data_IF_391708833474
#
_entry.id   IF_391708833474
#
_cell.length_a   1.000
_cell.length_b   1.000
_cell.length_c   1.000
_cell.angle_alpha   90.00
_cell.angle_beta   90.00
_cell.angle_gamma   90.00
#
_symmetry.space_group_name_H-M   'P 1'
#
loop_
_entity.id
_entity.type
_entity.pdbx_description
1 polymer ?
#
# COMPACT_ATOMS: atom_id res chain seq x y z
N UNK A 1 -3.44 1.18 25.50
CA UNK A 1 -2.56 1.53 25.14
C UNK A 1 -2.86 1.50 23.38
N UNK A 2 -2.56 2.82 22.65
CA UNK A 2 -3.13 2.79 21.13
C UNK A 2 -2.30 1.63 20.37
N UNK A 3 -2.48 1.14 19.17
CA UNK A 3 -2.00 -0.03 18.34
C UNK A 3 -0.75 0.71 17.84
N UNK A 4 0.33 0.49 17.20
CA UNK A 4 1.40 1.15 16.47
C UNK A 4 1.14 1.20 14.77
N UNK A 5 0.93 1.98 14.36
CA UNK A 5 0.73 1.89 12.61
C UNK A 5 1.64 2.26 12.21
N UNK A 6 2.19 1.05 11.35
CA UNK A 6 2.99 1.43 10.12
C UNK A 6 2.79 1.67 8.58
N UNK A 7 2.35 2.84 8.33
CA UNK A 7 1.65 3.38 6.82
C UNK A 7 2.69 3.45 5.87
N UNK A 8 2.89 2.63 4.82
CA UNK A 8 3.33 2.99 3.53
C UNK A 8 3.12 3.63 2.52
N UNK A 9 3.25 5.00 2.53
CA UNK A 9 2.28 5.56 1.30
C UNK A 9 2.87 5.19 -0.16
N UNK A 10 2.44 4.90 -1.59
CA UNK A 10 2.91 4.26 -2.24
C UNK A 10 2.89 5.46 -3.12
N UNK A 11 1.84 6.20 -3.19
CA UNK A 11 1.36 7.22 -4.14
C UNK A 11 0.05 8.42 -3.44
N UNK A 12 -0.08 9.59 -3.91
CA UNK A 12 1.31 10.17 -4.18
C UNK A 12 2.19 10.84 -3.18
N UNK A 13 3.20 11.32 -3.29
CA UNK A 13 4.66 11.42 -2.03
C UNK A 13 4.61 10.42 -1.35
N UNK A 14 5.74 9.62 -1.94
CA UNK A 14 5.93 8.17 -1.29
C UNK A 14 6.58 7.86 -0.31
N UNK A 15 6.02 7.78 1.14
CA UNK A 15 6.46 8.30 2.11
C UNK A 15 6.08 6.87 3.16
N UNK A 16 7.01 6.97 4.63
CA UNK A 16 7.13 5.89 5.20
C UNK A 16 6.40 6.47 6.53
N UNK A 17 5.41 6.08 7.22
CA UNK A 17 5.17 6.56 8.70
C UNK A 17 4.77 5.56 9.96
N UNK A 18 5.52 5.56 10.73
CA UNK A 18 5.56 5.26 12.03
C UNK A 18 4.87 5.77 12.95
N UNK A 19 3.87 5.33 13.42
CA UNK A 19 3.56 5.75 14.82
C UNK A 19 3.57 4.92 15.63
N UNK A 20 4.20 5.09 17.13
CA UNK A 20 4.03 4.28 18.32
C UNK A 20 4.11 4.87 19.55
N UNK A 21 4.24 4.23 20.80
CA UNK A 21 4.07 5.20 22.01
C UNK A 21 5.49 4.97 22.65
N UNK A 22 6.23 5.98 22.89
CA UNK A 22 7.40 6.37 23.63
C UNK A 22 7.26 6.67 24.75
N UNK A 23 8.42 6.43 26.10
CA UNK A 23 8.46 7.17 27.00
C UNK A 23 8.89 8.59 26.74
N UNK A 24 8.04 9.41 28.19
CA UNK A 24 8.31 10.77 27.63
C UNK A 24 9.57 11.34 28.62
N UNK A 25 10.46 11.75 28.34
CA UNK A 25 11.61 13.04 28.98
C UNK A 25 10.77 13.51 30.05
N UNK A 26 11.89 13.07 31.61
CA UNK A 26 11.64 13.92 32.82
C UNK A 26 10.61 13.92 33.00
N UNK A 27 9.42 13.55 32.72
CA UNK A 27 7.91 13.24 33.29
C UNK A 27 7.94 11.67 33.62
N UNK A 28 7.08 11.42 35.02
CA UNK A 28 7.08 10.32 35.43
C UNK A 28 6.83 8.97 34.15
N UNK A 29 6.54 7.73 34.46
CA UNK A 29 6.13 6.78 33.69
C UNK A 29 5.12 6.91 33.09
N UNK A 30 5.09 7.84 31.83
CA UNK A 30 3.51 8.16 31.07
C UNK A 30 4.71 8.39 29.68
N UNK A 31 3.78 7.20 29.02
CA UNK A 31 3.90 7.21 27.23
C UNK A 31 3.60 8.32 26.48
N UNK A 32 3.93 8.91 25.27
CA UNK A 32 3.14 9.47 24.51
C UNK A 32 3.66 9.06 22.99
N UNK A 33 2.78 9.37 21.95
CA UNK A 33 2.51 9.20 20.71
C UNK A 33 3.44 9.53 20.38
N UNK A 34 4.47 9.06 19.27
CA UNK A 34 5.80 9.55 18.70
C UNK A 34 5.36 9.26 16.97
N UNK A 35 5.65 10.13 16.35
CA UNK A 35 5.25 10.21 14.65
C UNK A 35 6.75 10.02 13.89
N UNK A 36 7.34 8.87 13.32
CA UNK A 36 8.12 8.65 12.71
C UNK A 36 7.84 8.75 10.90
N UNK A 37 8.57 10.09 9.91
CA UNK A 37 8.03 10.12 9.01
C UNK A 37 9.53 9.78 8.34
N UNK A 38 9.77 9.45 7.19
CA UNK A 38 10.30 9.28 5.95
C UNK A 38 9.66 9.52 4.43
N UNK A 39 10.12 10.93 4.09
CA UNK A 39 10.04 10.96 2.67
C UNK A 39 11.16 10.64 1.64
N UNK A 40 10.61 9.54 0.31
CA UNK A 40 11.78 9.70 -0.55
C UNK A 40 12.22 10.83 -1.26
N UNK A 41 11.49 12.09 -0.93
CA UNK A 41 12.15 12.95 -2.17
C UNK A 41 13.05 13.78 -1.42
N UNK A 42 13.10 13.80 -0.37
CA UNK A 42 13.88 14.65 0.83
C UNK A 42 15.11 13.65 1.40
N UNK A 43 15.13 12.38 0.62
CA UNK A 43 15.93 11.19 1.17
C UNK A 43 17.14 10.77 0.09
N UNK A 44 16.59 11.33 -1.04
CA UNK A 44 17.41 10.48 -2.33
C UNK A 44 17.53 11.90 -3.00
N UNK A 45 17.44 12.87 -2.58
CA UNK A 45 18.29 14.23 -3.45
C UNK A 45 17.41 14.51 -4.20
N UNK A 46 16.37 14.49 -4.20
CA UNK A 46 15.27 14.77 -5.53
C UNK A 46 15.64 14.45 -7.03
N UNK A 47 16.14 12.90 -6.93
CA UNK A 47 16.46 11.86 -7.94
C UNK A 47 14.64 11.32 -8.50
N UNK A 48 14.20 11.89 -9.40
CA UNK A 48 13.02 11.61 -9.74
C UNK A 48 12.79 9.53 -9.45
N UNK A 49 11.57 8.99 -8.96
CA UNK A 49 11.90 7.66 -9.39
C UNK A 49 11.33 7.34 -10.68
N UNK A 50 12.36 6.58 -11.33
CA UNK A 50 11.56 6.06 -12.29
C UNK A 50 9.86 5.21 -12.48
N UNK A 51 9.14 5.89 -13.51
CA UNK A 51 8.12 5.40 -14.03
C UNK A 51 7.92 3.87 -13.56
N UNK A 52 6.56 3.41 -13.53
CA UNK A 52 6.39 1.96 -13.14
C UNK A 52 6.93 0.77 -14.94
N UNK A 53 6.54 1.70 -15.96
CA UNK A 53 6.98 0.92 -17.15
C UNK A 53 8.02 1.40 -17.76
N UNK A 54 8.99 2.28 -16.92
CA UNK A 54 10.35 2.26 -17.44
C UNK A 54 10.84 1.26 -16.87
N UNK A 55 11.03 1.21 -15.53
CA UNK A 55 11.54 -0.13 -14.45
C UNK A 55 10.87 -1.71 -15.36
N UNK A 56 9.46 -1.52 -15.40
CA UNK A 56 9.54 -3.04 -15.96
C UNK A 56 9.67 -3.31 -17.57
N UNK A 57 9.90 -2.37 -18.60
CA UNK A 57 10.43 -2.30 -19.53
C UNK A 57 12.08 -3.19 -19.51
N UNK A 58 13.01 -2.33 -18.43
CA UNK A 58 13.95 -2.50 -18.57
C UNK A 58 14.52 -3.64 -17.60
N UNK A 59 13.43 -4.11 -16.72
CA UNK A 59 13.59 -5.51 -16.04
C UNK A 59 13.40 -6.54 -16.99
N UNK A 60 12.45 -6.63 -18.21
CA UNK A 60 11.89 -7.19 -19.27
C UNK A 60 13.30 -7.56 -20.30
N UNK A 61 14.21 -6.36 -20.26
CA UNK A 61 15.17 -6.71 -21.25
C UNK A 61 16.59 -7.14 -21.02
N UNK A 62 16.23 -6.71 -19.21
CA UNK A 62 17.36 -7.83 -18.53
C UNK A 62 16.93 -9.31 -17.97
N UNK A 63 16.08 -9.57 -18.52
CA UNK A 63 15.74 -10.88 -18.32
C UNK A 63 15.08 -10.87 -16.50
N UNK A 64 14.80 -10.46 -15.99
CA UNK A 64 14.62 -10.22 -14.71
C UNK A 64 13.02 -10.42 -14.84
N UNK A 65 12.46 -10.91 -14.19
CA UNK A 65 11.43 -11.57 -13.84
C UNK A 65 10.84 -11.08 -12.64
N UNK A 66 11.60 -10.18 -11.72
CA UNK A 66 11.08 -10.51 -10.04
C UNK A 66 9.93 -9.64 -9.81
N UNK A 67 9.79 -8.69 -10.52
CA UNK A 67 8.56 -7.44 -10.53
C UNK A 67 7.06 -8.57 -11.52
N UNK A 68 7.34 -9.40 -12.20
CA UNK A 68 6.38 -9.94 -13.17
C UNK A 68 6.06 -11.05 -11.86
N UNK A 69 4.13 -10.52 -12.09
CA UNK A 69 3.26 -12.03 -11.82
C UNK A 69 3.88 -13.53 -12.25
N UNK A 70 3.81 -14.49 -11.58
CA UNK A 70 3.63 -15.77 -12.44
C UNK A 70 2.42 -16.26 -12.68
N UNK A 71 2.79 -17.59 -13.55
CA UNK A 71 1.27 -17.99 -13.66
C UNK A 71 0.84 -19.03 -12.53
N UNK A 72 1.19 -19.38 -11.54
CA UNK A 72 0.87 -20.13 -10.62
C UNK A 72 -0.06 -18.94 -9.89
N UNK A 73 0.70 -17.79 -9.41
CA UNK A 73 0.04 -16.42 -8.72
C UNK A 73 -1.21 -15.83 -9.15
N UNK A 74 -1.10 -15.96 -10.45
CA UNK A 74 -2.05 -15.60 -11.46
C UNK A 74 -3.59 -16.58 -10.84
N UNK A 75 -2.71 -18.05 -11.23
CA UNK A 75 -4.27 -18.62 -11.35
C UNK A 75 -4.90 -18.44 -9.97
N UNK A 76 -4.23 -18.58 -8.58
CA UNK A 76 -4.62 -18.58 -6.92
C UNK A 76 -5.19 -17.35 -6.94
N UNK A 77 -5.05 -16.31 -7.55
CA UNK A 77 -5.54 -15.04 -7.45
C UNK A 77 -7.01 -14.42 -8.11
N UNK A 78 -7.11 -15.84 -9.09
CA UNK A 78 -8.44 -16.32 -9.81
C UNK A 78 -9.12 -16.80 -9.09
N UNK A 79 -8.77 -18.08 -8.16
CA UNK A 79 -9.42 -18.36 -7.63
C UNK A 79 -10.14 -18.48 -6.60
N UNK A 80 -9.45 -17.41 -6.10
CA UNK A 80 -10.12 -16.14 -4.77
C UNK A 80 -10.91 -15.33 -5.77
N UNK A 81 -10.51 -14.49 -6.67
CA UNK A 81 -12.01 -13.59 -7.11
C UNK A 81 -13.30 -14.35 -7.92
N UNK A 82 -12.95 -15.45 -8.27
CA UNK A 82 -14.13 -16.24 -9.31
C UNK A 82 -15.55 -16.42 -8.52
N UNK A 83 -15.11 -16.73 -7.50
CA UNK A 83 -16.42 -17.07 -6.60
C UNK A 83 -17.35 -15.68 -6.44
N UNK A 84 -17.06 -14.36 -6.06
CA UNK A 84 -16.94 -12.82 -5.96
C UNK A 84 -17.70 -12.73 -7.00
N UNK A 85 -17.07 -12.60 -8.27
CA UNK A 85 -17.40 -12.56 -9.33
C UNK A 85 -18.65 -13.40 -9.61
N UNK A 86 -18.47 -14.38 -9.91
CA UNK A 86 -19.55 -15.35 -9.95
C UNK A 86 -21.29 -14.95 -9.48
N UNK A 87 -20.92 -14.56 -7.99
CA UNK A 87 -22.02 -14.28 -7.04
C UNK A 87 -22.29 -13.08 -7.10
N UNK A 88 -21.49 -12.04 -7.74
CA UNK A 88 -21.94 -10.62 -8.13
C UNK A 88 -23.05 -10.63 -9.70
N UNK A 89 -23.07 -11.90 -9.97
CA UNK A 89 -23.32 -12.01 -11.40
C UNK A 89 -24.79 -12.89 -11.56
N UNK A 90 -25.24 -13.33 -10.19
CA UNK A 90 -26.28 -13.82 -10.08
C UNK A 90 -27.55 -12.55 -10.09
N UNK A 91 -29.18 -13.15 -10.24
CA UNK A 91 -29.72 -11.92 -9.92
C UNK A 91 -30.33 -11.52 -8.75
N UNK A 92 -29.89 -12.33 -7.59
CA UNK A 92 -30.23 -12.01 -6.36
C UNK A 92 -29.24 -11.13 -5.69
N UNK A 93 -27.86 -10.94 -6.56
CA UNK A 93 -27.09 -10.48 -6.06
C UNK A 93 -27.23 -9.31 -5.58
N UNK A 94 -26.19 -8.91 -4.05
CA UNK A 94 -26.23 -7.13 -3.58
C UNK A 94 -26.45 -6.38 -4.57
N UNK A 95 -26.96 -4.75 -4.72
CA UNK A 95 -26.97 -3.91 -5.35
C UNK A 95 -25.49 -3.31 -4.75
N UNK A 96 -24.81 -2.17 -5.50
CA UNK A 96 -23.71 -1.46 -4.77
C UNK A 96 -24.44 -0.48 -3.99
N UNK A 97 -23.13 -0.54 -3.09
CA UNK A 97 -23.67 1.17 -2.36
C UNK A 97 -23.95 1.88 -2.92
N UNK A 98 -24.71 3.35 -3.23
CA UNK A 98 -24.66 4.59 -3.39
C UNK A 98 -24.06 5.58 -2.42
N UNK A 99 -23.03 6.35 -2.89
CA UNK A 99 -22.21 7.25 -1.74
C UNK A 99 -21.99 8.43 -3.25
N UNK A 100 -21.74 9.76 -2.31
CA UNK A 100 -21.77 11.04 -3.24
C UNK A 100 -20.05 11.01 -3.53
N UNK A 101 -19.91 11.89 -4.85
CA UNK A 101 -19.01 12.06 -5.01
C UNK A 101 -17.57 12.94 -4.43
N UNK A 102 -16.70 12.37 -3.99
CA UNK A 102 -15.21 12.60 -3.14
C UNK A 102 -15.83 12.10 -1.77
N UNK A 103 -16.33 11.21 -1.30
CA UNK A 103 -16.65 10.80 0.12
C UNK A 103 -15.61 9.61 -0.06
N UNK A 104 -15.42 9.12 1.59
CA UNK A 104 -14.54 8.47 1.71
C UNK A 104 -15.68 6.76 1.76
#
# INVERSE_FOLDING_TARGET
MSQNILAIQVQPDESLHLEFQAKAPDENMELKPVDFEFHCDDSFGGQAIPDAYERLLLDALNGDASLFTRSDEIGEAWEIMAPIIQGLALPDAPQPSSYPIGSR
#
